data_IF_479733492955
#
_entry.id   IF_479733492955
#
_cell.length_a   1.000
_cell.length_b   1.000
_cell.length_c   1.000
_cell.angle_alpha   90.00
_cell.angle_beta   90.00
_cell.angle_gamma   90.00
#
_symmetry.space_group_name_H-M   'P 1'
#
loop_
_entity.id
_entity.type
_entity.pdbx_description
1 polymer ?
#
# COMPACT_ATOMS: atom_id res chain seq x y z
N UNK A 1 4.01 -25.44 -6.18
CA UNK A 1 4.07 -24.93 -4.66
C UNK A 1 2.94 -25.38 -4.17
N UNK A 2 3.03 -26.21 -2.64
CA UNK A 2 2.01 -26.32 -2.01
C UNK A 2 1.07 -25.07 -0.89
N UNK A 3 0.29 -24.72 -1.53
CA UNK A 3 -0.54 -23.21 -1.20
C UNK A 3 -0.69 -24.05 0.57
N UNK A 4 -0.93 -25.21 1.03
CA UNK A 4 -1.09 -25.21 2.60
C UNK A 4 0.32 -24.82 3.27
N UNK A 5 1.49 -25.43 2.67
CA UNK A 5 2.43 -25.25 3.11
C UNK A 5 2.88 -23.23 3.10
N UNK A 6 2.80 -23.05 1.92
CA UNK A 6 2.49 -21.07 2.23
C UNK A 6 1.85 -20.28 2.50
N UNK A 7 0.50 -21.03 3.57
CA UNK A 7 -0.02 -20.44 4.03
C UNK A 7 0.88 -20.99 5.83
N UNK A 8 1.35 -21.97 5.79
CA UNK A 8 2.04 -22.22 7.14
C UNK A 8 3.22 -21.34 7.25
N UNK A 9 3.62 -20.92 6.22
CA UNK A 9 4.99 -20.27 6.08
C UNK A 9 4.45 -18.58 6.25
N UNK A 10 3.61 -18.09 5.49
CA UNK A 10 2.59 -16.58 6.16
C UNK A 10 2.26 -16.85 7.93
N UNK A 11 1.59 -18.15 8.15
CA UNK A 11 1.09 -17.30 9.97
C UNK A 11 2.87 -17.68 10.48
N UNK A 12 3.85 -18.36 10.36
CA UNK A 12 4.91 -18.35 11.00
C UNK A 12 5.82 -16.67 10.69
N UNK A 13 5.70 -16.28 9.49
CA UNK A 13 6.06 -14.81 9.07
C UNK A 13 5.24 -13.77 10.29
N UNK A 14 4.43 -14.11 9.97
CA UNK A 14 3.49 -13.15 11.13
C UNK A 14 3.68 -13.42 12.66
N UNK A 15 3.53 -14.48 13.09
CA UNK A 15 4.24 -14.78 14.85
C UNK A 15 5.69 -14.09 14.69
N UNK A 16 6.55 -14.35 14.08
CA UNK A 16 8.25 -13.90 14.01
C UNK A 16 8.22 -12.20 13.84
N UNK A 17 6.85 -11.46 13.31
CA UNK A 17 7.04 -10.28 13.07
C UNK A 17 6.18 -9.69 14.49
N UNK A 18 5.32 -10.18 14.71
CA UNK A 18 4.37 -9.63 15.56
C UNK A 18 5.70 -9.70 17.08
N UNK A 19 6.21 -11.09 17.41
CA UNK A 19 7.29 -11.30 18.60
C UNK A 19 8.27 -10.33 18.18
N UNK A 20 9.02 -10.02 16.64
CA UNK A 20 10.09 -9.04 16.77
C UNK A 20 9.82 -7.73 16.70
N UNK A 21 8.50 -7.20 16.38
CA UNK A 21 8.49 -5.55 16.36
C UNK A 21 9.20 -4.62 17.33
N UNK A 22 9.73 -4.02 17.97
CA UNK A 22 9.72 -2.90 18.38
C UNK A 22 8.56 -2.45 19.40
N UNK A 23 8.76 -2.71 20.84
CA UNK A 23 7.64 -2.11 21.43
C UNK A 23 7.04 -0.76 21.68
N UNK A 24 8.15 -0.12 21.31
CA UNK A 24 8.00 1.62 20.96
C UNK A 24 7.23 1.93 20.03
N UNK A 25 7.32 0.81 18.87
CA UNK A 25 6.35 0.96 17.46
C UNK A 25 5.32 0.61 17.73
N UNK A 26 4.82 -0.75 18.01
CA UNK A 26 3.54 -1.38 18.17
C UNK A 26 2.95 -0.33 19.59
N UNK A 27 3.18 0.23 20.21
CA UNK A 27 2.40 1.27 21.01
C UNK A 27 2.08 2.40 20.16
N UNK A 28 3.09 2.92 19.70
CA UNK A 28 2.48 3.81 18.69
C UNK A 28 2.17 3.75 17.62
N UNK A 29 1.82 2.61 16.93
CA UNK A 29 1.02 2.03 16.11
C UNK A 29 -0.56 2.12 16.24
N UNK A 30 -0.76 1.38 18.12
CA UNK A 30 -2.00 1.61 18.96
C UNK A 30 -2.56 2.76 18.81
N UNK A 31 -1.75 3.55 19.07
CA UNK A 31 -1.74 5.39 19.17
C UNK A 31 -2.15 5.97 18.27
N UNK A 32 -1.62 5.82 17.23
CA UNK A 32 -1.09 6.78 15.92
C UNK A 32 -2.36 7.23 14.69
N UNK A 33 -3.78 6.93 15.14
CA UNK A 33 -5.19 7.16 14.65
C UNK A 33 -5.39 8.28 15.64
N UNK A 34 -5.83 7.95 16.54
CA UNK A 34 -5.73 8.70 17.82
C UNK A 34 -5.02 10.05 17.77
N UNK A 35 -3.97 9.93 17.77
CA UNK A 35 -2.83 11.19 17.71
C UNK A 35 -3.12 11.97 16.57
N UNK A 36 -2.92 11.04 15.51
CA UNK A 36 -2.99 12.23 13.88
C UNK A 36 -4.29 12.79 13.63
N UNK A 37 -5.47 12.09 14.36
CA UNK A 37 -6.84 12.91 14.22
C UNK A 37 -6.84 13.89 15.18
N UNK A 38 -6.37 13.97 16.40
CA UNK A 38 -6.48 15.03 17.46
C UNK A 38 -4.94 15.76 16.75
N UNK A 39 -4.32 16.08 15.53
CA UNK A 39 -3.17 16.91 15.40
C UNK A 39 -3.61 17.94 14.87
N UNK A 40 -3.41 19.02 14.75
CA UNK A 40 -3.47 20.70 14.00
C UNK A 40 -2.77 20.94 12.98
N UNK A 41 -3.18 19.68 12.21
CA UNK A 41 -2.44 19.76 10.65
C UNK A 41 -3.76 19.67 9.37
N UNK A 42 -3.51 19.71 8.34
CA UNK A 42 -4.25 19.99 7.26
C UNK A 42 -4.12 18.75 6.71
N UNK A 43 -5.04 18.01 5.91
CA UNK A 43 -5.42 16.46 5.18
C UNK A 43 -3.91 16.34 4.67
N UNK A 44 -3.30 16.99 4.07
CA UNK A 44 -2.03 16.75 2.81
C UNK A 44 -0.61 16.40 4.37
N UNK A 45 -0.83 17.24 5.39
CA UNK A 45 0.39 17.28 6.07
C UNK A 45 -0.18 15.81 7.04
N UNK A 46 -1.42 15.35 7.48
CA UNK A 46 -1.47 13.93 7.54
C UNK A 46 -1.29 13.45 7.17
N UNK A 47 -1.67 13.30 5.33
CA UNK A 47 -1.23 12.01 4.86
C UNK A 47 0.53 11.84 4.92
N UNK A 48 1.16 12.81 4.59
CA UNK A 48 2.59 13.30 4.65
C UNK A 48 3.07 11.81 6.00
N UNK A 49 2.59 12.50 6.79
CA UNK A 49 2.84 11.65 8.64
C UNK A 49 2.48 10.25 8.41
N UNK A 50 0.97 10.08 7.90
CA UNK A 50 1.15 8.97 7.85
C UNK A 50 1.96 7.73 6.88
N UNK A 51 2.39 8.26 5.75
CA UNK A 51 3.07 7.40 4.76
C UNK A 51 4.84 7.40 5.43
N UNK A 52 4.72 8.66 6.52
CA UNK A 52 6.02 8.58 7.13
C UNK A 52 6.18 7.35 7.89
N UNK A 53 5.28 7.24 8.50
CA UNK A 53 5.20 6.29 9.48
C UNK A 53 5.16 5.26 9.17
N UNK A 54 4.11 4.84 8.17
CA UNK A 54 4.10 3.85 6.97
C UNK A 54 5.06 2.80 6.88
N UNK A 55 6.51 4.18 6.34
CA UNK A 55 7.64 3.95 6.00
C UNK A 55 8.23 2.83 6.71
N UNK A 56 8.50 3.83 8.06
CA UNK A 56 9.06 2.98 9.34
C UNK A 56 8.20 1.63 9.43
N UNK A 57 7.02 1.33 9.61
CA UNK A 57 6.68 0.06 10.29
C UNK A 57 6.85 -0.90 9.12
N UNK A 58 6.90 -0.65 7.46
CA UNK A 58 7.07 -1.36 6.76
C UNK A 58 8.67 -1.75 6.60
N UNK A 59 9.64 -1.15 7.12
CA UNK A 59 10.73 -1.36 7.03
C UNK A 59 11.19 -2.92 8.10
N UNK A 60 10.51 -3.01 9.27
CA UNK A 60 10.14 -4.01 9.66
C UNK A 60 10.22 -5.29 9.39
N UNK A 61 8.44 -4.84 8.68
CA UNK A 61 7.73 -6.11 8.01
C UNK A 61 8.68 -6.42 6.49
N UNK A 62 9.06 -5.93 5.69
CA UNK A 62 10.00 -6.26 4.83
C UNK A 62 11.16 -7.80 5.19
N UNK A 63 11.32 -7.45 6.24
CA UNK A 63 11.96 -8.42 6.91
C UNK A 63 11.59 -10.08 6.80
N UNK A 64 9.99 -9.93 6.35
CA UNK A 64 9.21 -11.27 6.83
C UNK A 64 8.93 -11.54 5.27
N UNK A 65 9.02 -10.82 4.14
CA UNK A 65 8.54 -10.59 3.04
C UNK A 65 9.39 -11.24 1.90
N UNK A 66 8.84 -12.18 1.05
CA UNK A 66 9.67 -12.21 -0.50
C UNK A 66 10.25 -10.76 -1.26
N UNK A 67 9.66 -9.87 -1.03
CA UNK A 67 9.74 -8.69 -1.62
C UNK A 67 11.06 -8.23 -1.83
N UNK A 68 11.43 -7.75 -2.84
CA UNK A 68 12.81 -7.54 -2.93
C UNK A 68 13.00 -6.10 -4.10
N UNK A 69 14.24 -5.22 -4.41
CA UNK A 69 14.48 -4.70 -5.42
C UNK A 69 13.78 -5.40 -7.32
N UNK A 70 13.43 -4.53 -7.48
CA UNK A 70 13.07 -5.54 -8.52
C UNK A 70 11.71 -6.15 -9.11
N UNK A 71 11.23 -6.55 -7.93
CA UNK A 71 9.78 -7.04 -7.75
C UNK A 71 8.44 -5.96 -8.09
N UNK A 72 7.76 -6.33 -8.96
CA UNK A 72 6.96 -5.54 -9.19
C UNK A 72 5.52 -6.19 -9.65
N UNK A 73 5.42 -7.13 -9.14
CA UNK A 73 3.95 -8.10 -8.67
C UNK A 73 2.38 -7.24 -8.83
N UNK A 74 2.93 -6.46 -7.63
CA UNK A 74 2.08 -5.13 -6.92
C UNK A 74 1.69 -4.18 -8.23
N UNK A 75 2.58 -3.57 -9.27
CA UNK A 75 2.15 -2.99 -10.20
C UNK A 75 1.53 -3.36 -11.13
N UNK A 76 0.97 -4.85 -10.99
CA UNK A 76 -0.10 -5.09 -11.80
C UNK A 76 -1.37 -5.47 -11.09
N UNK A 77 -1.44 -4.71 -10.16
CA UNK A 77 -3.02 -5.09 -9.38
C UNK A 77 -3.91 -4.18 -10.02
N UNK A 78 -5.13 -3.92 -9.19
CA UNK A 78 -5.62 -2.91 -8.86
C UNK A 78 -4.93 -1.95 -7.86
N UNK A 79 -5.40 -0.32 -8.34
CA UNK A 79 -4.33 0.62 -6.94
C UNK A 79 -5.49 1.45 -7.19
N UNK A 80 -6.34 1.36 -6.28
CA UNK A 80 -7.44 2.51 -5.32
C UNK A 80 -6.42 3.49 -5.22
N UNK A 81 -6.96 4.98 -5.68
CA UNK A 81 -6.25 5.87 -5.54
C UNK A 81 -7.38 6.90 -5.13
N UNK A 82 -7.33 7.70 -3.80
CA UNK A 82 -8.48 9.08 -3.18
C UNK A 82 -7.66 10.62 -4.00
N UNK A 83 -8.99 11.69 -4.25
CA UNK A 83 -8.05 12.75 -4.44
C UNK A 83 -6.71 13.12 -3.83
N UNK A 84 -7.07 13.16 -2.47
CA UNK A 84 -5.90 13.59 -2.04
C UNK A 84 -4.36 13.06 -2.17
N UNK A 85 -4.58 11.23 -2.49
CA UNK A 85 -3.44 10.64 -2.98
C UNK A 85 -3.32 10.99 -4.40
N UNK A 86 -3.87 11.37 -5.35
CA UNK A 86 -3.71 11.77 -6.38
C UNK A 86 -2.86 13.56 -6.42
N UNK A 87 -3.67 14.59 -5.49
CA UNK A 87 -2.81 15.66 -5.24
C UNK A 87 -1.48 15.23 -4.79
N UNK A 88 -1.17 14.44 -3.48
CA UNK A 88 -0.02 14.05 -3.40
C UNK A 88 0.84 13.30 -4.29
N UNK A 89 0.77 12.83 -5.17
CA UNK A 89 1.07 12.55 -6.57
C UNK A 89 1.81 13.28 -7.81
N UNK A 90 0.96 13.95 -7.49
CA UNK A 90 1.48 15.66 -8.42
C UNK A 90 2.45 16.26 -7.58
N UNK A 91 2.29 16.06 -6.18
CA UNK A 91 2.77 17.33 -5.67
C UNK A 91 4.45 16.70 -5.46
N UNK A 92 4.62 15.65 -5.76
CA UNK A 92 5.91 14.74 -5.34
C UNK A 92 6.01 14.03 -6.42
N UNK A 93 5.98 13.89 -7.79
CA UNK A 93 6.37 13.96 -8.85
C UNK A 93 6.26 14.69 -10.09
N UNK A 94 6.73 14.28 -11.50
CA UNK A 94 6.50 15.39 -12.64
C UNK A 94 5.14 15.45 -13.56
N UNK A 95 4.27 14.20 -12.59
CA UNK A 95 3.15 13.33 -13.76
C UNK A 95 1.97 14.30 -13.34
N UNK A 96 1.04 14.67 -13.79
CA UNK A 96 -0.45 15.08 -13.97
C UNK A 96 -1.38 14.49 -13.87
N UNK A 97 -2.53 14.31 -13.36
CA UNK A 97 -3.61 14.00 -13.68
C UNK A 97 -4.33 14.15 -15.33
N UNK A 98 -4.72 12.78 -15.72
CA UNK A 98 -5.34 13.49 -16.77
C UNK A 98 -6.52 14.18 -16.79
N UNK A 99 -6.71 15.06 -17.92
CA UNK A 99 -8.18 16.27 -17.68
C UNK A 99 -9.33 15.22 -17.50
N UNK A 100 -10.14 14.02 -18.09
CA UNK A 100 -10.83 13.80 -18.13
C UNK A 100 -10.12 11.77 -17.64
N UNK A 101 -11.02 11.29 -16.46
CA UNK A 101 -10.50 10.08 -15.95
C UNK A 101 -10.57 8.85 -16.99
N UNK A 102 -10.28 7.97 -17.62
CA UNK A 102 -10.45 6.89 -18.55
C UNK A 102 -11.77 5.80 -17.97
N UNK A 103 -12.63 5.66 -18.58
CA UNK A 103 -13.44 4.57 -17.58
C UNK A 103 -13.04 3.56 -16.63
N UNK A 104 -13.78 3.38 -15.94
CA UNK A 104 -13.52 1.94 -14.94
C UNK A 104 -13.61 0.65 -15.80
N UNK A 105 -12.07 -0.23 -15.58
CA UNK A 105 -12.21 -1.18 -16.17
C UNK A 105 -11.01 -2.63 -15.41
N UNK A 106 -11.10 -3.77 -16.31
CA UNK A 106 -10.81 -5.08 -15.62
C UNK A 106 -8.64 -4.16 -15.57
N UNK A 107 -7.98 -3.52 -14.57
CA UNK A 107 -6.85 -3.13 -14.85
C UNK A 107 -5.70 -4.39 -13.65
N UNK A 108 -6.39 -5.81 -13.34
CA UNK A 108 -5.72 -6.85 -12.69
C UNK A 108 -4.65 -7.63 -14.06
N UNK A 109 -3.89 -7.81 -13.70
CA UNK A 109 -2.49 -8.16 -15.17
C UNK A 109 -2.20 -6.51 -15.42
N UNK A 110 -2.84 -5.47 -16.06
CA UNK A 110 -2.66 -4.73 -16.62
C UNK A 110 -1.23 -3.53 -15.92
N UNK A 111 -0.21 -3.28 -16.33
CA UNK A 111 0.93 -2.50 -16.06
C UNK A 111 0.07 -1.24 -15.55
N UNK A 112 1.40 -1.12 -13.63
CA UNK A 112 0.53 0.29 -13.81
C UNK A 112 1.66 1.84 -14.47
N UNK A 113 0.89 3.04 -14.57
CA UNK A 113 1.29 3.97 -15.74
C UNK A 113 2.79 4.18 -15.05
N UNK A 114 3.22 4.35 -13.24
CA UNK A 114 4.18 4.09 -13.05
C UNK A 114 5.08 3.07 -12.94
N UNK A 115 5.32 2.42 -13.49
CA UNK A 115 5.97 0.68 -13.68
C UNK A 115 7.00 1.20 -14.97
N UNK A 116 8.42 1.71 -14.61
CA UNK A 116 9.83 1.27 -15.15
C UNK A 116 10.46 1.20 -15.53
N UNK A 117 11.19 0.46 -16.06
CA UNK A 117 12.15 -0.50 -16.42
C UNK A 117 12.14 -1.78 -14.98
N UNK A 118 11.10 -1.90 -14.71
CA UNK A 118 10.53 -3.09 -13.82
C UNK A 118 10.82 -2.56 -12.29
N UNK A 119 10.62 -1.33 -12.26
CA UNK A 119 10.39 -0.55 -10.66
C UNK A 119 9.31 0.33 -10.53
N UNK A 120 9.24 0.42 -9.81
CA UNK A 120 8.61 1.62 -9.70
C UNK A 120 8.77 3.00 -9.56
N UNK A 121 8.49 3.91 -10.84
CA UNK A 121 8.59 5.59 -11.09
C UNK A 121 8.63 6.42 -9.46
N UNK A 122 7.24 6.34 -8.89
CA UNK A 122 7.04 6.99 -7.96
C UNK A 122 6.86 6.40 -6.23
N UNK A 123 7.71 5.39 -6.46
CA UNK A 123 8.35 4.92 -4.82
C UNK A 123 7.83 5.44 -3.67
N UNK A 124 8.59 6.58 -3.15
CA UNK A 124 8.44 7.60 -2.25
C UNK A 124 7.00 8.15 -2.28
N UNK A 125 6.22 8.34 -3.19
CA UNK A 125 5.12 8.92 -3.47
C UNK A 125 3.72 8.19 -3.84
N UNK A 126 4.10 6.53 -3.31
CA UNK A 126 2.75 5.47 -3.73
C UNK A 126 1.86 5.55 -2.45
N UNK A 127 0.59 5.69 -3.11
CA UNK A 127 -0.75 5.37 -2.73
C UNK A 127 -0.37 4.25 -1.48
N UNK A 128 -1.28 4.54 -0.30
CA UNK A 128 -1.39 3.60 0.62
C UNK A 128 -1.63 2.12 0.19
N UNK A 129 -2.78 1.88 -0.62
CA UNK A 129 -2.87 0.36 -0.83
C UNK A 129 -1.95 -0.12 -1.85
N UNK A 130 -0.70 0.64 -2.03
CA UNK A 130 0.37 -0.05 -2.57
C UNK A 130 1.25 -0.07 -1.41
N UNK A 131 1.64 1.29 -0.41
CA UNK A 131 2.49 0.83 0.47
C UNK A 131 1.83 -0.40 1.75
N UNK A 132 0.87 -0.78 1.12
CA UNK A 132 0.09 -1.46 2.71
C UNK A 132 0.53 -3.10 1.74
N UNK A 133 0.85 -3.21 0.73
CA UNK A 133 0.34 -4.51 0.08
C UNK A 133 1.79 -5.14 0.03
N UNK A 134 2.18 -6.23 1.09
CA UNK A 134 2.61 -7.42 0.86
C UNK A 134 2.01 -8.32 1.30
N UNK A 135 2.99 -9.32 0.97
CA UNK A 135 2.88 -10.86 1.22
C UNK A 135 3.76 -11.35 2.41
N UNK A 136 3.33 -12.31 3.15
CA UNK A 136 4.03 -13.12 3.95
C UNK A 136 4.66 -14.41 3.89
N UNK A 137 3.96 -15.38 2.59
CA UNK A 137 4.30 -16.15 1.84
C UNK A 137 6.18 -16.39 1.65
N UNK A 138 6.63 -17.51 1.60
CA UNK A 138 8.11 -17.82 1.22
C UNK A 138 8.94 -17.20 0.08
N UNK A 139 7.38 -16.74 -0.98
CA UNK A 139 7.79 -16.50 -2.37
C UNK A 139 6.98 -15.77 -2.96
N UNK A 140 7.60 -15.19 -3.74
CA UNK A 140 6.55 -13.95 -4.66
C UNK A 140 5.61 -15.01 -5.69
N UNK A 141 6.11 -16.27 -6.12
CA UNK A 141 5.14 -16.95 -7.11
C UNK A 141 3.34 -16.49 -6.89
N UNK A 142 2.81 -16.48 -5.32
CA UNK A 142 1.11 -16.21 -5.34
C UNK A 142 1.03 -14.97 -5.70
N UNK A 143 1.98 -13.76 -6.16
CA UNK A 143 1.78 -12.58 -6.22
C UNK A 143 1.65 -12.32 -7.80
N UNK A 144 2.47 -13.48 -9.11
CA UNK A 144 1.69 -13.35 -10.03
C UNK A 144 0.47 -13.02 -10.21
N UNK A 145 0.19 -11.91 -11.10
CA UNK A 145 -1.41 -11.72 -11.62
C UNK A 145 -2.03 -12.63 -11.85
N UNK A 146 -1.22 -13.88 -12.74
CA UNK A 146 -2.19 -14.95 -13.19
C UNK A 146 -2.71 -16.02 -12.16
N UNK A 147 -2.24 -15.95 -11.16
CA UNK A 147 -2.46 -17.37 -10.34
C UNK A 147 -2.74 -16.41 -9.10
N UNK A 148 -2.84 -15.24 -8.68
CA UNK A 148 -2.76 -14.11 -7.35
C UNK A 148 -4.75 -14.57 -6.92
N UNK A 149 -5.46 -14.67 -7.66
CA UNK A 149 -6.73 -15.20 -7.40
C UNK A 149 -7.36 -16.75 -6.54
N UNK A 150 -6.02 -17.57 -7.13
CA UNK A 150 -6.53 -18.96 -6.97
C UNK A 150 -6.29 -19.06 -5.37
N UNK A 151 -5.89 -18.57 -4.41
CA UNK A 151 -5.68 -18.60 -3.04
C UNK A 151 -5.35 -17.21 -2.06
N UNK A 152 -5.44 -17.73 -1.31
CA UNK A 152 -5.57 -16.53 0.06
C UNK A 152 -4.81 -16.71 1.44
N UNK A 153 -4.04 -15.76 1.07
CA UNK A 153 -3.03 -16.18 2.79
C UNK A 153 -3.01 -15.50 4.04
N UNK A 154 -2.78 -15.82 5.18
CA UNK A 154 -2.55 -14.86 6.32
C UNK A 154 -2.34 -13.99 5.91
N UNK A 155 -2.88 -12.41 6.55
CA UNK A 155 -2.23 -11.05 6.20
C UNK A 155 -1.89 -10.43 7.45
N UNK A 156 -1.20 -9.45 7.56
CA UNK A 156 -0.94 -8.88 9.08
C UNK A 156 -2.89 -7.95 8.86
N UNK A 157 -2.48 -7.53 10.00
CA UNK A 157 -3.49 -6.56 10.48
C UNK A 157 -3.05 -5.00 10.69
N UNK A 158 -3.33 -3.84 10.62
CA UNK A 158 -2.72 -2.61 10.60
C UNK A 158 -3.60 -1.71 10.95
N UNK A 159 -4.74 -1.80 12.04
CA UNK A 159 -6.33 -0.93 12.10
C UNK A 159 -5.92 0.25 11.89
N UNK A 160 -5.40 0.77 12.49
CA UNK A 160 -4.79 2.50 12.82
C UNK A 160 -4.20 3.07 11.81
N UNK A 161 -3.89 2.53 11.17
CA UNK A 161 -3.28 3.03 9.95
C UNK A 161 -4.66 3.64 8.98
N UNK A 162 -5.43 2.51 8.63
CA UNK A 162 -6.83 2.01 7.98
C UNK A 162 -7.46 3.42 8.60
N UNK A 163 -7.61 3.18 9.79
CA UNK A 163 -8.38 3.85 10.32
C UNK A 163 -7.70 5.90 10.02
N UNK A 164 -6.68 6.03 10.27
CA UNK A 164 -6.15 7.53 10.56
C UNK A 164 -6.57 7.91 8.47
N UNK A 165 -6.17 6.63 8.10
CA UNK A 165 -6.25 7.39 6.43
C UNK A 165 -7.82 7.58 6.32
N UNK A 166 -8.86 6.62 6.43
CA UNK A 166 -10.20 7.12 6.39
C UNK A 166 -10.85 8.19 7.09
N UNK A 167 -10.44 8.95 8.33
CA UNK A 167 -10.45 10.15 8.76
C UNK A 167 -9.68 11.12 7.93
N UNK A 168 -8.72 10.93 7.07
CA UNK A 168 -7.74 12.00 6.30
C UNK A 168 -8.63 12.52 5.32
N UNK A 169 -9.31 11.19 4.32
CA UNK A 169 -10.00 11.12 3.01
C UNK A 169 -11.71 11.87 3.75
N UNK A 170 -12.38 11.79 4.34
CA UNK A 170 -13.25 12.18 4.98
C UNK A 170 -13.42 13.25 5.39
N UNK A 171 -12.37 13.55 6.35
CA UNK A 171 -12.00 15.36 6.28
C UNK A 171 -11.05 16.34 5.00
N UNK A 172 -10.92 15.96 4.10
CA UNK A 172 -10.67 16.42 2.64
C UNK A 172 -11.64 16.30 1.29
N UNK A 173 -12.57 15.60 2.05
CA UNK A 173 -13.69 15.68 1.15
C UNK A 173 -13.30 14.38 -0.35
N UNK A 174 -12.11 13.79 0.11
CA UNK A 174 -11.34 12.97 -0.65
C UNK A 174 -12.25 11.48 -0.99
N UNK A 175 -13.61 11.42 -1.08
CA UNK A 175 -14.31 10.31 -0.60
C UNK A 175 -14.37 8.79 -2.13
N UNK A 176 -14.50 9.35 -3.08
CA UNK A 176 -13.94 9.06 -4.87
C UNK A 176 -13.14 8.58 -4.69
N UNK A 177 -12.90 7.13 -4.97
CA UNK A 177 -11.79 6.55 -5.91
C UNK A 177 -11.33 5.70 -7.11
N UNK A 178 -10.47 5.99 -7.48
CA UNK A 178 -10.32 5.45 -8.94
C UNK A 178 -9.29 4.54 -9.03
N UNK A 179 -8.94 3.51 -9.84
CA UNK A 179 -7.80 3.01 -10.19
C UNK A 179 -6.87 4.01 -10.64
N UNK A 180 -5.65 3.78 -10.61
CA UNK A 180 -4.45 4.71 -10.90
C UNK A 180 -4.12 4.99 -12.23
N UNK A 181 -4.40 4.02 -12.98
CA UNK A 181 -4.52 3.91 -14.81
C UNK A 181 -5.88 4.94 -14.99
N UNK A 182 -6.74 5.01 -14.41
CA UNK A 182 -7.87 5.66 -14.87
C UNK A 182 -7.59 7.25 -14.30
N UNK A 183 -6.20 7.56 -13.80
CA UNK A 183 -6.36 9.43 -13.35
C UNK A 183 -4.96 9.16 -14.15
N UNK A 184 -4.26 8.35 -14.46
CA UNK A 184 -2.25 8.83 -15.13
C UNK A 184 -2.43 7.44 -16.11
N UNK A 185 -3.18 6.55 -16.82
CA UNK A 185 -2.93 6.04 -17.81
C UNK A 185 -2.54 6.98 -19.04
N UNK A 186 -2.39 6.39 -19.78
CA UNK A 186 -2.13 7.14 -21.06
C UNK A 186 -3.76 6.91 -22.19
#
# INVERSE_FOLDING_TARGET
MEADQESKAASANIERLVTQMPASLAEREAKFSSQLIRAKLNPAKKLERLYSFMNELYSHILKYTPCRKGCNACCHYKVSVSDIEIAHIEAHTKRRRNKIFSPKSEFHGTPCPFLHQGSCSIYEARPLVCRRHVTLTSTSYWCDPKVSFDKSFPMIQISSVDEAFEHIRKTSNSVETYDIRQVFGD
#
